data_IF_941335661010
#
_entry.id   IF_941335661010
#
_cell.length_a   1.000
_cell.length_b   1.000
_cell.length_c   1.000
_cell.angle_alpha   90.00
_cell.angle_beta   90.00
_cell.angle_gamma   90.00
#
_symmetry.space_group_name_H-M   'P 1'
#
loop_
_entity.id
_entity.type
_entity.pdbx_description
1 polymer ?
#
# COMPACT_ATOMS: atom_id res chain seq x y z
N UNK A 1 6.27 6.16 1.90
CA UNK A 1 5.17 5.92 3.61
C UNK A 1 6.03 6.40 4.55
N UNK A 2 5.61 6.69 5.26
CA UNK A 2 6.36 7.17 6.67
C UNK A 2 6.19 6.29 7.33
N UNK A 3 6.52 6.69 9.17
CA UNK A 3 6.74 5.14 9.70
C UNK A 3 5.96 5.40 10.32
N UNK A 4 4.64 6.22 10.44
CA UNK A 4 3.08 6.28 10.70
C UNK A 4 2.11 5.88 9.96
N UNK A 5 2.20 4.81 8.67
CA UNK A 5 1.80 4.24 7.93
C UNK A 5 1.02 5.55 6.92
N UNK A 6 1.26 6.75 6.88
CA UNK A 6 0.87 7.73 5.64
C UNK A 6 1.63 7.78 4.37
N UNK A 7 0.89 7.32 4.15
CA UNK A 7 0.89 7.60 2.50
C UNK A 7 1.18 9.24 2.14
N UNK A 8 2.13 9.57 1.38
CA UNK A 8 2.23 10.91 1.03
C UNK A 8 2.77 10.95 -0.38
N UNK A 9 3.05 11.65 -1.26
CA UNK A 9 3.79 12.28 -2.24
C UNK A 9 5.18 13.06 -2.02
N UNK A 10 6.21 12.56 -2.88
CA UNK A 10 7.74 13.09 -2.90
C UNK A 10 8.54 13.74 -4.48
N UNK A 11 9.03 14.37 -3.90
CA UNK A 11 9.54 14.58 -5.25
C UNK A 11 11.09 14.51 -5.73
N UNK A 12 11.66 13.62 -4.35
CA UNK A 12 12.72 12.43 -4.77
C UNK A 12 12.55 10.93 -3.95
N UNK A 13 12.85 10.38 -4.53
CA UNK A 13 13.36 8.89 -4.43
C UNK A 13 13.92 8.84 -3.07
N UNK A 14 13.43 7.80 -2.69
CA UNK A 14 14.13 7.31 -1.43
C UNK A 14 13.46 5.74 -1.00
N UNK A 15 13.72 5.42 0.42
CA UNK A 15 13.54 4.23 0.81
C UNK A 15 12.17 3.86 0.90
N UNK A 16 11.17 4.84 1.22
CA UNK A 16 10.38 4.88 1.71
C UNK A 16 9.02 4.73 0.10
N UNK A 17 9.68 5.26 -1.03
CA UNK A 17 9.05 5.18 -2.26
C UNK A 17 9.24 3.71 -2.93
N UNK A 18 9.82 2.75 -2.09
CA UNK A 18 10.05 1.06 -2.44
C UNK A 18 8.91 0.48 -1.66
N UNK A 19 7.69 -0.37 -2.80
CA UNK A 19 6.77 -1.22 -2.33
C UNK A 19 7.25 -2.61 -2.69
N UNK A 20 7.05 -3.55 -2.00
CA UNK A 20 7.15 -5.26 -2.27
C UNK A 20 5.90 -5.67 -2.91
N UNK A 21 5.82 -5.73 -4.36
CA UNK A 21 4.57 -6.16 -4.88
C UNK A 21 4.40 -7.72 -4.53
N UNK A 22 3.04 -8.15 -4.51
CA UNK A 22 2.75 -9.30 -3.67
C UNK A 22 1.31 -10.00 -4.32
N UNK A 23 1.49 -10.75 -5.46
CA UNK A 23 0.02 -11.44 -5.98
C UNK A 23 -0.72 -12.10 -5.14
N UNK A 24 -2.06 -11.76 -5.19
CA UNK A 24 -3.12 -11.98 -4.26
C UNK A 24 -3.96 -13.12 -5.38
N UNK A 25 -4.95 -13.49 -4.35
CA UNK A 25 -5.98 -14.12 -5.41
C UNK A 25 -6.87 -13.50 -6.28
N UNK A 26 -7.25 -14.03 -7.11
CA UNK A 26 -7.82 -12.84 -8.45
C UNK A 26 -7.67 -12.03 -9.22
N UNK A 27 -6.26 -12.26 -9.11
CA UNK A 27 -5.09 -11.40 -10.02
C UNK A 27 -5.04 -9.70 -9.20
N UNK A 28 -5.67 -10.05 -8.14
CA UNK A 28 -5.15 -8.27 -7.48
C UNK A 28 -3.56 -8.56 -6.48
N UNK A 29 -2.95 -7.12 -6.49
CA UNK A 29 -1.76 -7.24 -5.63
C UNK A 29 -2.29 -6.25 -4.80
N UNK A 30 -0.78 -6.43 -3.65
CA UNK A 30 -0.75 -6.03 -2.50
C UNK A 30 0.66 -5.30 -2.68
N UNK A 31 0.67 -4.14 -2.01
CA UNK A 31 1.85 -3.22 -1.97
C UNK A 31 2.24 -3.24 -0.44
N UNK A 32 3.19 -3.78 -0.08
CA UNK A 32 3.68 -3.45 1.00
C UNK A 32 5.25 -2.97 0.81
N UNK A 33 4.71 -1.48 2.32
CA UNK A 33 6.59 -0.67 2.25
C UNK A 33 7.52 -1.57 2.58
N UNK A 34 8.50 -1.60 1.89
CA UNK A 34 10.26 -2.15 1.88
C UNK A 34 10.41 -1.43 2.97
N UNK A 35 10.32 -0.45 4.05
CA UNK A 35 10.63 0.20 5.08
C UNK A 35 10.36 0.07 6.05
N UNK A 36 8.74 -0.28 5.73
CA UNK A 36 7.92 -0.61 6.99
C UNK A 36 6.93 -1.23 6.95
N UNK A 37 7.87 -2.89 7.19
CA UNK A 37 7.26 -4.23 6.74
C UNK A 37 5.89 -4.11 7.66
N UNK A 38 4.86 -5.03 7.75
CA UNK A 38 3.37 -4.98 7.73
C UNK A 38 2.24 -3.39 7.27
N UNK A 39 2.74 -2.62 6.82
CA UNK A 39 2.38 -1.42 6.63
C UNK A 39 2.14 -1.71 4.95
N UNK A 40 0.91 -1.82 4.87
CA UNK A 40 0.44 -1.62 3.04
C UNK A 40 -0.35 -0.30 2.94
N UNK A 41 -0.12 -0.15 1.15
CA UNK A 41 -0.75 0.79 0.47
C UNK A 41 -2.27 0.57 0.52
N UNK A 42 -3.06 1.53 0.95
CA UNK A 42 -4.58 1.22 0.86
C UNK A 42 -5.37 2.42 0.47
N UNK A 43 -6.67 2.03 -0.17
CA UNK A 43 -7.55 3.14 -0.70
C UNK A 43 -8.92 2.31 0.66
N UNK A 44 -9.54 3.57 1.09
CA UNK A 44 -11.19 3.29 1.51
C UNK A 44 -11.93 3.15 0.27
N UNK A 45 -13.03 3.08 0.48
CA UNK A 45 -14.54 2.95 -0.45
C UNK A 45 -14.72 3.96 -1.11
N UNK A 46 -13.87 5.09 0.06
CA UNK A 46 -14.59 6.56 -0.43
C UNK A 46 -13.02 7.27 -0.64
N UNK A 47 -11.83 6.47 -1.87
CA UNK A 47 -11.25 6.86 -2.46
C UNK A 47 -10.26 7.47 -1.21
N UNK A 48 -10.27 7.52 -0.40
CA UNK A 48 -9.24 8.35 0.72
C UNK A 48 -8.29 7.41 0.99
N UNK A 49 -7.02 7.58 1.05
CA UNK A 49 -5.98 6.60 1.82
C UNK A 49 -5.98 6.01 3.13
N UNK A 50 -6.32 5.18 3.31
CA UNK A 50 -5.91 4.41 4.43
C UNK A 50 -4.59 4.50 5.05
N UNK A 51 -4.76 4.33 6.60
CA UNK A 51 -2.86 4.54 7.07
C UNK A 51 -2.95 2.52 6.62
N UNK A 52 -1.43 2.55 6.78
CA UNK A 52 -1.13 1.30 6.36
C UNK A 52 -0.62 0.19 7.68
N UNK A 53 0.04 1.05 8.41
CA UNK A 53 -0.14 -0.31 9.93
C UNK A 53 -1.64 -0.60 10.57
N UNK A 54 -2.81 0.17 9.80
CA UNK A 54 -4.14 -0.11 9.87
C UNK A 54 -5.13 -1.02 8.68
N UNK A 55 -3.79 -1.71 7.97
CA UNK A 55 -4.69 -2.52 6.85
C UNK A 55 -3.66 -3.32 6.42
N UNK A 56 -4.61 -4.55 6.13
CA UNK A 56 -3.92 -5.83 5.73
C UNK A 56 -4.15 -6.40 4.87
N UNK A 57 -3.72 -7.84 4.33
CA UNK A 57 -3.67 -8.12 2.79
C UNK A 57 -5.22 -8.96 2.58
N UNK A 58 -5.84 -9.36 3.79
CA UNK A 58 -7.04 -9.66 4.33
C UNK A 58 -8.10 -8.44 3.66
N UNK A 59 -7.80 -7.37 4.00
CA UNK A 59 -8.76 -6.38 3.76
C UNK A 59 -8.48 -6.31 2.24
N UNK A 60 -10.01 -5.88 1.34
CA UNK A 60 -10.40 -5.66 0.41
C UNK A 60 -9.54 -4.39 -0.21
N UNK A 61 -9.57 -3.43 1.06
CA UNK A 61 -8.74 -1.76 0.86
C UNK A 61 -7.37 -1.74 0.21
N UNK A 62 -6.47 -2.93 0.01
CA UNK A 62 -5.62 -3.29 0.33
C UNK A 62 -5.41 -3.89 -1.16
N UNK A 63 -6.22 -4.15 -2.04
CA UNK A 63 -6.32 -5.21 -2.94
C UNK A 63 -6.47 -4.13 -4.15
N UNK A 64 -5.27 -4.12 -5.13
CA UNK A 64 -5.13 -3.36 -6.59
C UNK A 64 -4.88 -3.99 -7.61
N UNK A 65 -6.01 -4.06 -8.75
CA UNK A 65 -6.07 -4.43 -9.96
C UNK A 65 -5.13 -3.58 -10.84
N UNK A 66 -3.79 -4.14 -11.13
CA UNK A 66 -3.17 -3.14 -12.62
C UNK A 66 -4.28 -3.12 -13.29
N UNK A 67 -4.48 -2.30 -14.25
CA UNK A 67 -5.46 -1.35 -15.89
C UNK A 67 -4.60 -0.68 -16.16
N UNK A 68 -4.71 -0.84 -17.52
CA UNK A 68 -3.86 0.18 -18.40
C UNK A 68 -5.08 1.66 -18.57
#
# INVERSE_FOLDING_TARGET
>A
MNSRGRLYGTTVFHDECKFRESLLANNYNAYESAAHRGCFIALSKHGRVKRGNRATTAMTVTHFLPRI
#
